data_IF_601786723435
#
_entry.id   IF_601786723435
#
_cell.length_a   1.000
_cell.length_b   1.000
_cell.length_c   1.000
_cell.angle_alpha   90.00
_cell.angle_beta   90.00
_cell.angle_gamma   90.00
#
_symmetry.space_group_name_H-M   'P 1'
#
loop_
_entity.id
_entity.type
_entity.pdbx_description
1 polymer ?
#
# COMPACT_ATOMS: atom_id res chain seq x y z
N UNK A 1 -3.27 67.61 38.60
CA UNK A 1 -3.71 67.32 37.27
C UNK A 1 -2.59 65.91 36.75
N UNK A 2 -3.00 64.72 36.90
CA UNK A 2 -2.21 63.55 36.42
C UNK A 2 -2.29 63.08 35.53
N UNK A 3 -1.50 63.37 34.23
CA UNK A 3 -1.93 62.56 32.80
C UNK A 3 -1.43 61.00 33.03
N UNK A 4 -2.46 59.61 33.04
CA UNK A 4 -1.89 58.54 33.42
C UNK A 4 -1.73 57.78 31.93
N UNK A 5 -0.42 58.19 31.85
CA UNK A 5 0.13 57.14 29.93
C UNK A 5 -0.42 55.96 30.03
N UNK A 6 -1.38 55.40 29.44
CA UNK A 6 -2.06 54.05 29.01
C UNK A 6 -0.50 53.42 28.13
N UNK A 7 -0.05 52.34 28.52
CA UNK A 7 1.06 51.69 27.56
C UNK A 7 -0.14 50.61 27.08
N UNK A 8 -0.04 50.87 25.06
CA UNK A 8 -0.66 49.54 24.92
C UNK A 8 0.34 48.39 24.26
N UNK A 9 0.27 47.63 24.99
CA UNK A 9 1.31 46.35 24.69
C UNK A 9 0.40 45.70 23.48
N UNK A 10 0.78 45.97 22.19
CA UNK A 10 0.20 45.17 21.14
C UNK A 10 1.13 43.96 20.85
N UNK A 11 0.11 43.20 21.23
CA UNK A 11 0.29 41.79 21.41
C UNK A 11 0.53 40.72 19.67
N UNK A 12 1.58 40.87 19.03
CA UNK A 12 1.58 40.18 17.54
C UNK A 12 1.47 38.88 17.73
N UNK A 13 0.57 38.41 16.90
CA UNK A 13 1.03 36.75 16.80
C UNK A 13 1.88 36.68 16.02
N UNK A 14 3.02 35.70 16.69
CA UNK A 14 3.71 34.81 16.01
C UNK A 14 3.11 33.76 15.55
N UNK A 15 2.86 33.83 14.16
CA UNK A 15 2.66 32.92 13.11
C UNK A 15 4.37 32.33 13.32
N UNK A 16 4.26 31.40 14.10
CA UNK A 16 4.82 30.04 13.53
C UNK A 16 4.64 29.22 12.56
N UNK A 17 5.34 29.88 11.46
CA UNK A 17 5.24 29.05 10.14
C UNK A 17 5.61 27.71 10.68
N UNK A 18 4.43 27.20 10.85
CA UNK A 18 5.11 25.43 11.26
C UNK A 18 5.83 24.67 10.11
N UNK A 19 6.71 24.47 10.14
CA UNK A 19 7.53 23.61 8.85
C UNK A 19 6.77 22.49 8.90
N UNK A 20 6.32 22.20 7.15
CA UNK A 20 5.38 21.07 7.20
C UNK A 20 5.81 19.57 7.26
N UNK A 21 5.89 19.04 8.68
CA UNK A 21 6.32 17.73 8.59
C UNK A 21 6.01 16.97 7.64
N UNK A 22 7.14 16.33 6.05
CA UNK A 22 6.95 15.34 5.49
C UNK A 22 6.28 14.18 5.83
N UNK A 23 6.93 13.79 7.30
CA UNK A 23 6.32 12.58 7.75
C UNK A 23 5.16 12.47 7.81
N UNK A 24 4.31 13.75 8.58
CA UNK A 24 2.76 14.11 8.40
C UNK A 24 2.32 13.91 7.38
N UNK A 25 2.73 14.77 6.29
CA UNK A 25 2.29 14.59 5.09
C UNK A 25 2.03 13.36 4.12
N UNK A 26 3.32 12.42 4.89
CA UNK A 26 3.01 11.18 3.89
C UNK A 26 2.35 10.54 4.65
N UNK A 27 1.51 10.45 6.20
CA UNK A 27 0.34 9.52 6.51
C UNK A 27 -1.03 9.52 6.17
N UNK A 28 -1.52 9.98 5.00
CA UNK A 28 -2.36 9.61 3.87
C UNK A 28 -2.51 8.23 3.26
N UNK A 29 -1.11 8.16 3.08
CA UNK A 29 -0.77 7.45 1.93
C UNK A 29 -0.18 5.97 3.07
N UNK A 30 0.12 6.57 3.86
CA UNK A 30 0.87 5.00 4.97
C UNK A 30 -0.98 4.29 5.08
N UNK A 31 -1.57 5.66 5.73
CA UNK A 31 -3.54 4.68 6.04
C UNK A 31 -3.81 4.05 4.84
N UNK A 32 -3.29 4.49 3.32
CA UNK A 32 -4.16 4.09 2.34
C UNK A 32 -3.66 2.56 1.98
N UNK A 33 -2.20 2.96 2.10
CA UNK A 33 -1.34 1.58 1.85
C UNK A 33 -1.73 -0.06 2.78
N UNK A 34 -1.84 0.54 4.34
CA UNK A 34 -2.33 0.07 5.14
C UNK A 34 -3.77 -0.78 5.00
N UNK A 35 -4.40 0.06 4.37
CA UNK A 35 -5.97 -0.28 3.68
C UNK A 35 -6.06 -1.50 2.66
N UNK A 36 -4.71 -0.94 1.38
CA UNK A 36 -4.81 -1.80 0.46
C UNK A 36 -4.03 -3.69 1.28
N UNK A 37 -2.88 -3.32 2.01
CA UNK A 37 -2.25 -5.01 3.23
C UNK A 37 -3.91 -5.37 3.65
N UNK A 38 -4.49 -4.76 4.23
CA UNK A 38 -5.80 -5.75 5.08
C UNK A 38 -6.99 -6.52 3.93
N UNK A 39 -6.58 -5.58 2.54
CA UNK A 39 -7.54 -6.22 1.71
C UNK A 39 -6.74 -7.67 0.97
N UNK A 40 -5.74 -7.43 0.53
CA UNK A 40 -4.58 -8.56 0.17
C UNK A 40 -4.81 -9.53 1.27
N UNK A 41 -4.81 -9.24 2.74
CA UNK A 41 -4.49 -10.53 3.59
C UNK A 41 -5.79 -11.13 3.64
N UNK A 42 -7.21 -10.62 3.64
CA UNK A 42 -8.24 -11.17 3.46
C UNK A 42 -8.48 -12.07 2.11
N UNK A 43 -7.92 -11.92 1.00
CA UNK A 43 -7.73 -12.52 0.03
C UNK A 43 -7.04 -13.11 -0.04
N UNK A 44 -5.53 -13.15 0.75
CA UNK A 44 -5.08 -14.08 0.35
C UNK A 44 -5.57 -16.00 1.04
N UNK A 45 -6.04 -15.19 2.66
CA UNK A 45 -5.97 -16.32 3.19
C UNK A 45 -7.74 -16.71 3.46
N UNK A 46 -8.35 -15.79 2.77
CA UNK A 46 -10.03 -15.76 2.14
C UNK A 46 -9.94 -17.04 1.00
N UNK A 47 -9.11 -16.91 0.12
CA UNK A 47 -9.32 -17.71 -1.37
C UNK A 47 -8.36 -18.80 -0.85
N UNK A 48 -7.59 -19.24 -0.08
CA UNK A 48 -7.43 -20.65 0.40
C UNK A 48 -8.20 -21.29 1.21
N UNK A 49 -9.01 -20.97 2.40
CA UNK A 49 -10.32 -21.01 2.96
C UNK A 49 -11.27 -21.78 2.55
N UNK A 50 -11.98 -20.53 0.92
CA UNK A 50 -13.54 -21.13 0.46
C UNK A 50 -13.00 -21.89 -0.68
N UNK A 51 -11.69 -21.99 -1.00
CA UNK A 51 -11.16 -22.83 -2.13
C UNK A 51 -11.29 -24.61 -1.73
N UNK A 52 -11.11 -24.80 -0.21
CA UNK A 52 -11.03 -25.94 0.70
C UNK A 52 -12.56 -26.31 0.63
N UNK A 53 -13.38 -25.26 0.69
CA UNK A 53 -14.77 -26.16 1.42
C UNK A 53 -15.58 -25.86 0.19
N UNK A 54 -15.65 -24.77 -0.53
CA UNK A 54 -16.76 -24.79 -1.59
C UNK A 54 -16.47 -25.52 -2.78
N UNK A 55 -17.54 -26.39 -3.01
CA UNK A 55 -17.14 -27.90 -3.85
C UNK A 55 -17.38 -27.44 -5.43
N UNK A 56 -18.55 -26.09 -5.94
CA UNK A 56 -18.78 -25.85 -7.33
C UNK A 56 -17.72 -25.11 -7.90
N UNK A 57 -16.37 -25.10 -7.68
CA UNK A 57 -15.47 -24.27 -8.54
C UNK A 57 -15.59 -23.68 -9.87
N UNK A 58 -15.89 -24.30 -10.88
CA UNK A 58 -16.56 -23.68 -12.28
C UNK A 58 -17.73 -22.53 -11.77
N UNK A 59 -18.63 -22.61 -11.16
CA UNK A 59 -19.28 -21.39 -10.82
C UNK A 59 -18.83 -19.94 -9.99
N UNK A 60 -17.48 -20.30 -9.55
CA UNK A 60 -16.71 -19.13 -8.99
C UNK A 60 -16.16 -18.22 -10.26
N UNK A 61 -16.39 -17.04 -10.13
CA UNK A 61 -16.09 -15.54 -11.00
C UNK A 61 -15.16 -14.96 -10.55
N UNK A 62 -15.00 -14.64 -9.38
CA UNK A 62 -13.73 -13.86 -8.78
C UNK A 62 -14.13 -13.59 -7.30
N UNK A 63 -13.61 -12.71 -6.56
CA UNK A 63 -13.52 -12.46 -5.16
C UNK A 63 -13.26 -10.60 -5.54
N UNK A 64 -13.51 -10.15 -4.23
CA UNK A 64 -12.84 -8.41 -3.89
C UNK A 64 -13.05 -9.20 -2.28
N UNK A 65 -12.28 -8.57 -1.48
CA UNK A 65 -11.76 -8.01 -0.23
C UNK A 65 -12.02 -6.33 0.84
N UNK A 66 -13.00 -6.64 1.48
CA UNK A 66 -13.00 -5.24 2.50
C UNK A 66 -12.94 -5.21 3.57
N UNK A 67 -13.41 -4.24 4.37
CA UNK A 67 -13.19 -4.00 5.79
C UNK A 67 -14.28 -3.66 6.15
N UNK A 68 -15.31 -3.91 7.10
CA UNK A 68 -16.76 -3.60 7.56
C UNK A 68 -16.33 -3.50 9.04
N UNK A 69 -16.72 -2.44 9.85
CA UNK A 69 -17.02 -2.02 10.62
C UNK A 69 -15.53 -3.02 11.53
N UNK A 70 -14.60 -2.73 11.14
CA UNK A 70 -12.96 -3.04 11.33
C UNK A 70 -12.99 -4.85 10.74
N UNK A 71 -14.04 -5.88 10.73
CA UNK A 71 -13.89 -6.98 9.92
C UNK A 71 -13.47 -6.93 8.86
N UNK A 72 -12.21 -7.63 8.52
CA UNK A 72 -12.11 -8.36 7.06
C UNK A 72 -12.46 -9.15 5.96
N UNK A 73 -13.12 -8.71 5.05
CA UNK A 73 -14.02 -9.89 4.25
C UNK A 73 -13.48 -10.39 3.14
N UNK A 74 -13.32 -11.29 3.14
CA UNK A 74 -13.53 -11.89 1.14
C UNK A 74 -14.32 -11.96 0.44
N UNK A 75 -14.95 -12.17 -0.27
CA UNK A 75 -16.79 -12.12 -1.04
C UNK A 75 -16.28 -12.62 -2.07
N UNK A 76 -16.81 -13.87 -2.13
CA UNK A 76 -17.04 -14.29 -3.77
C UNK A 76 -18.15 -14.62 -4.24
N UNK A 77 -17.93 -14.56 -5.82
CA UNK A 77 -19.33 -13.84 -6.72
C UNK A 77 -19.34 -15.02 -7.52
N UNK A 78 -20.91 -15.79 -8.12
CA UNK A 78 -20.74 -16.33 -9.07
C UNK A 78 -20.57 -15.86 -10.74
N UNK A 79 -20.66 -16.78 -11.81
CA UNK A 79 -20.27 -17.06 -12.54
C UNK A 79 -21.92 -16.83 -13.54
N UNK A 80 -22.28 -15.80 -12.91
CA UNK A 80 -23.70 -15.51 -13.58
C UNK A 80 -23.77 -14.40 -14.66
N UNK A 81 -24.89 -14.21 -15.40
CA UNK A 81 -25.16 -12.83 -15.94
C UNK A 81 -25.51 -11.79 -15.09
N UNK A 82 -26.04 -11.97 -13.60
CA UNK A 82 -26.43 -11.63 -12.62
C UNK A 82 -25.78 -12.43 -11.25
N UNK A 83 -24.62 -12.25 -11.28
CA UNK A 83 -23.53 -12.59 -10.17
C UNK A 83 -24.38 -12.69 -8.44
N UNK A 84 -23.92 -13.25 -7.94
CA UNK A 84 -24.17 -13.62 -6.67
C UNK A 84 -23.09 -13.45 -5.29
N UNK A 85 -23.41 -13.58 -4.66
CA UNK A 85 -22.38 -13.47 -3.53
C UNK A 85 -22.72 -14.94 -3.06
N UNK A 86 -21.55 -16.00 -3.35
CA UNK A 86 -21.71 -17.41 -3.11
C UNK A 86 -20.97 -17.73 -1.98
N UNK A 87 -20.17 -17.09 -1.53
CA UNK A 87 -19.55 -17.46 -0.12
C UNK A 87 -18.86 -16.11 0.95
N UNK A 88 -18.66 -15.80 1.68
CA UNK A 88 -17.97 -14.80 2.24
C UNK A 88 -17.10 -15.24 3.49
N UNK A 89 -16.18 -15.07 3.71
CA UNK A 89 -14.69 -15.53 4.95
C UNK A 89 -14.53 -14.49 5.57
N UNK A 90 -14.57 -14.32 6.79
CA UNK A 90 -14.88 -12.79 8.07
C UNK A 90 -13.55 -13.15 8.48
N UNK A 91 -12.41 -12.54 9.01
CA UNK A 91 -11.09 -12.40 9.98
C UNK A 91 -11.31 -11.28 10.91
N UNK A 92 -11.25 -11.79 12.20
CA UNK A 92 -10.64 -10.56 12.65
C UNK A 92 -9.23 -9.99 12.43
N UNK A 93 -8.76 -8.77 13.21
CA UNK A 93 -7.63 -8.25 13.11
C UNK A 93 -5.96 -9.07 13.08
N UNK A 94 -5.91 -10.70 13.01
CA UNK A 94 -5.24 -11.22 13.37
C UNK A 94 -5.12 -12.54 11.93
N UNK A 95 -6.11 -12.38 11.23
CA UNK A 95 -6.37 -13.18 10.41
C UNK A 95 -5.64 -14.65 10.05
N UNK A 96 -6.53 -14.64 11.44
CA UNK A 96 -6.32 -16.67 11.65
C UNK A 96 -7.42 -17.33 10.67
N UNK A 97 -6.83 -18.11 10.45
CA UNK A 97 -7.71 -18.95 9.43
C UNK A 97 -8.83 -19.76 10.63
N UNK A 98 -7.84 -20.63 11.58
CA UNK A 98 -8.76 -21.20 12.65
C UNK A 98 -9.97 -20.45 13.43
N UNK A 99 -9.93 -19.12 13.03
CA UNK A 99 -11.14 -18.21 13.68
C UNK A 99 -12.01 -17.67 12.36
N UNK A 100 -11.27 -17.86 11.58
CA UNK A 100 -12.60 -17.40 10.35
C UNK A 100 -13.71 -17.47 10.00
N UNK A 101 -14.76 -16.57 10.42
CA UNK A 101 -15.87 -17.47 9.71
C UNK A 101 -16.43 -17.40 8.71
N UNK A 102 -16.81 -18.74 8.06
CA UNK A 102 -16.77 -19.16 6.62
C UNK A 102 -18.48 -19.18 6.49
N UNK A 103 -18.96 -18.04 5.68
CA UNK A 103 -20.57 -18.45 5.31
C UNK A 103 -20.33 -18.76 3.84
N UNK A 104 -20.93 -20.13 3.15
CA UNK A 104 -21.73 -20.54 2.15
C UNK A 104 -23.06 -20.04 1.53
N UNK A 105 -23.35 -19.07 2.39
CA UNK A 105 -25.10 -18.69 1.87
C UNK A 105 -24.72 -17.22 0.84
N UNK A 106 -25.78 -18.24 -0.13
CA UNK A 106 -25.63 -17.26 -1.48
C UNK A 106 -26.80 -15.90 -1.55
N UNK A 107 -26.15 -14.88 -1.88
CA UNK A 107 -26.96 -14.00 -1.61
C UNK A 107 -26.88 -12.96 -2.75
N UNK A 108 -27.55 -11.82 -2.65
CA UNK A 108 -27.94 -10.29 -3.60
C UNK A 108 -25.91 -9.90 -3.15
N UNK A 109 -25.30 -8.84 -3.14
CA UNK A 109 -24.63 -8.33 -3.10
C UNK A 109 -25.13 -7.13 -2.31
N UNK A 110 -24.80 -5.88 -1.43
CA UNK A 110 -24.87 -5.25 -0.45
C UNK A 110 -24.62 -3.67 -1.48
N UNK A 111 -25.48 -3.01 -1.07
CA UNK A 111 -24.94 -1.59 -1.73
C UNK A 111 -23.22 -1.48 -2.18
N UNK A 112 -22.23 -1.59 -1.05
CA UNK A 112 -21.05 -1.37 -1.11
C UNK A 112 -20.34 -2.44 -1.93
N UNK A 113 -20.76 -3.72 -1.55
CA UNK A 113 -20.50 -4.87 -2.40
C UNK A 113 -20.61 -4.56 -3.89
N UNK A 114 -21.93 -4.01 -4.15
CA UNK A 114 -22.45 -4.11 -5.58
C UNK A 114 -21.09 -3.06 -6.01
N UNK A 115 -20.68 -1.94 -5.67
CA UNK A 115 -20.21 -0.83 -6.20
C UNK A 115 -18.59 -1.52 -6.14
N UNK A 116 -17.69 -2.48 -5.29
CA UNK A 116 -16.82 -2.57 -4.91
C UNK A 116 -16.74 -3.61 -6.43
N UNK A 117 -18.16 -4.45 -6.33
CA UNK A 117 -17.87 -5.53 -7.72
C UNK A 117 -18.20 -4.77 -9.16
N UNK A 118 -18.84 -3.68 -9.16
CA UNK A 118 -18.91 -2.55 -10.42
C UNK A 118 -17.37 -2.10 -10.69
N UNK A 119 -16.82 -1.50 -10.00
CA UNK A 119 -15.55 -0.63 -10.36
C UNK A 119 -14.38 -1.46 -10.58
N UNK A 120 -14.35 -3.25 -9.99
CA UNK A 120 -13.47 -4.11 -10.17
C UNK A 120 -13.57 -4.83 -11.13
N UNK A 121 -14.70 -5.32 -11.62
CA UNK A 121 -15.07 -5.44 -13.03
C UNK A 121 -15.10 -4.09 -14.43
N UNK A 122 -15.14 -2.97 -14.16
CA UNK A 122 -14.67 -2.55 -15.36
C UNK A 122 -12.97 -2.04 -15.02
N UNK A 123 -12.10 -2.00 -14.22
CA UNK A 123 -11.06 -2.14 -14.11
C UNK A 123 -10.54 -3.57 -14.59
N UNK A 124 -10.85 -4.64 -14.47
CA UNK A 124 -10.68 -5.74 -14.98
C UNK A 124 -10.98 -5.38 -16.79
N UNK A 125 -11.53 -5.04 -16.95
CA UNK A 125 -12.01 -4.68 -18.71
C UNK A 125 -11.28 -3.84 -18.95
N UNK A 126 -10.33 -2.70 -18.51
CA UNK A 126 -9.30 -1.51 -18.93
C UNK A 126 -8.08 -2.65 -18.83
N UNK A 127 -7.89 -3.26 -17.80
CA UNK A 127 -6.55 -4.00 -17.83
C UNK A 127 -6.57 -5.11 -18.88
N UNK A 128 -7.60 -5.67 -19.70
CA UNK A 128 -7.49 -6.97 -20.45
C UNK A 128 -7.65 -5.83 -22.11
N UNK A 129 -7.75 -4.46 -22.32
CA UNK A 129 -7.98 -3.63 -23.61
C UNK A 129 -6.99 -2.44 -23.63
N UNK A 130 -6.22 -2.61 -22.80
CA UNK A 130 -5.30 -0.51 -22.44
C UNK A 130 -3.61 -1.21 -22.45
N UNK A 131 -3.15 -0.90 -23.32
CA UNK A 131 -1.56 -1.43 -23.41
C UNK A 131 -1.01 -0.55 -22.36
N UNK A 132 -1.14 0.25 -21.62
CA UNK A 132 -0.53 0.78 -20.24
C UNK A 132 -0.35 -0.41 -19.09
N UNK A 133 -1.51 -1.25 -19.34
CA UNK A 133 -0.88 -2.11 -18.52
C UNK A 133 0.13 -3.08 -18.87
N UNK A 134 1.29 -2.69 -18.00
CA UNK A 134 2.30 -4.80 -18.32
C UNK A 134 2.28 -5.71 -18.17
N UNK A 135 2.22 -6.68 -18.24
CA UNK A 135 2.18 -8.46 -17.76
C UNK A 135 3.98 -8.90 -17.95
N UNK A 136 4.44 -9.62 -16.95
CA UNK A 136 5.67 -9.83 -16.69
C UNK A 136 5.63 -11.29 -16.70
N UNK A 137 6.73 -11.68 -16.81
CA UNK A 137 6.45 -13.57 -16.75
C UNK A 137 6.72 -13.79 -15.36
N UNK A 138 5.84 -14.68 -14.56
CA UNK A 138 6.26 -15.06 -13.31
C UNK A 138 5.13 -13.84 -12.45
N UNK A 139 4.68 -13.11 -12.47
CA UNK A 139 3.65 -12.10 -12.18
C UNK A 139 2.52 -12.34 -12.39
N UNK A 140 1.58 -11.92 -11.69
CA UNK A 140 0.45 -11.71 -11.47
C UNK A 140 0.01 -10.20 -11.52
N UNK A 141 -1.33 -9.49 -11.62
CA UNK A 141 -1.52 -8.26 -11.72
C UNK A 141 -3.21 -8.13 -10.94
N UNK A 142 -2.79 -7.83 -9.48
CA UNK A 142 -4.03 -8.20 -8.13
C UNK A 142 -4.55 -6.78 -8.41
N UNK A 143 -6.10 -7.22 -8.70
CA UNK A 143 -7.01 -5.71 -8.39
C UNK A 143 -7.42 -5.69 -6.90
N UNK A 144 -7.14 -4.82 -6.60
CA UNK A 144 -7.47 -4.38 -5.06
C UNK A 144 -8.64 -3.15 -5.00
N UNK A 145 -9.93 -2.87 -5.49
CA UNK A 145 -11.05 -2.49 -5.63
C UNK A 145 -11.51 -1.52 -3.56
N UNK A 146 -11.15 -0.21 -3.42
CA UNK A 146 -11.20 0.46 -2.20
C UNK A 146 -11.89 1.32 -2.31
N UNK A 147 -13.15 1.28 -1.69
CA UNK A 147 -14.37 2.76 -0.87
C UNK A 147 -13.63 2.81 0.12
N UNK A 148 -13.39 4.80 0.57
CA UNK A 148 -12.97 5.33 1.64
C UNK A 148 -14.11 6.63 1.41
N UNK A 149 -14.97 6.63 2.25
CA UNK A 149 -16.26 8.13 1.78
C UNK A 149 -16.77 7.45 0.22
N UNK A 150 -16.09 9.45 -0.55
CA UNK A 150 -16.54 8.67 -1.53
C UNK A 150 -15.62 8.44 -2.53
N UNK A 151 -14.51 8.57 -2.36
CA UNK A 151 -13.40 8.51 -3.22
C UNK A 151 -13.68 6.50 -3.38
N UNK A 152 -13.69 6.25 -4.39
CA UNK A 152 -13.91 4.37 -5.44
C UNK A 152 -12.27 4.45 -6.24
N UNK A 153 -11.85 3.44 -5.91
CA UNK A 153 -10.39 3.53 -6.42
C UNK A 153 -10.11 2.06 -6.97
N UNK A 154 -9.31 1.53 -8.06
CA UNK A 154 -8.88 0.25 -7.92
C UNK A 154 -7.24 0.27 -7.97
N UNK A 155 -6.77 -0.59 -7.30
CA UNK A 155 -5.28 -0.68 -7.24
C UNK A 155 -4.80 -1.55 -8.07
N UNK A 156 -3.86 -1.76 -8.58
CA UNK A 156 -3.38 -3.15 -9.31
C UNK A 156 -2.08 -2.92 -9.01
N UNK A 157 -2.18 -4.22 -8.32
CA UNK A 157 -0.59 -4.67 -7.59
C UNK A 157 0.08 -5.56 -8.82
N UNK A 158 1.45 -5.68 -9.09
CA UNK A 158 1.92 -6.60 -10.01
C UNK A 158 2.87 -7.55 -8.51
N UNK A 159 2.18 -8.68 -8.33
CA UNK A 159 2.70 -9.49 -7.17
C UNK A 159 3.61 -10.97 -7.85
N UNK A 160 4.51 -11.47 -6.99
CA UNK A 160 5.14 -12.50 -7.69
C UNK A 160 4.72 -13.97 -7.66
N UNK A 161 4.62 -14.69 -8.62
CA UNK A 161 3.90 -16.04 -8.56
C UNK A 161 5.03 -17.02 -8.11
N UNK A 162 6.38 -16.74 -7.81
CA UNK A 162 7.59 -17.39 -6.71
C UNK A 162 7.66 -16.95 -5.77
N UNK A 163 8.31 -17.83 -4.58
CA UNK A 163 9.11 -17.63 -3.65
C UNK A 163 10.33 -17.18 -4.11
N UNK A 164 10.55 -15.94 -2.61
CA UNK A 164 12.04 -15.59 -2.91
C UNK A 164 12.09 -14.43 -3.15
N UNK A 165 11.50 -13.59 -3.84
CA UNK A 165 11.20 -12.25 -4.46
C UNK A 165 10.14 -11.30 -4.11
N UNK A 166 10.41 -10.29 -3.70
CA UNK A 166 9.59 -9.03 -3.45
C UNK A 166 9.87 -8.41 -4.99
N UNK A 167 8.23 -7.82 -5.84
CA UNK A 167 8.12 -6.91 -6.49
C UNK A 167 7.50 -5.51 -6.44
N UNK A 168 8.31 -4.71 -6.29
CA UNK A 168 7.79 -3.48 -6.77
C UNK A 168 7.66 -2.97 -7.77
N UNK A 169 6.60 -2.14 -8.13
CA UNK A 169 6.62 -0.67 -9.06
C UNK A 169 5.57 -1.84 -10.33
N UNK A 170 5.18 -1.64 -11.52
CA UNK A 170 4.79 -1.76 -12.32
C UNK A 170 2.98 -2.32 -11.93
N UNK A 171 2.94 -1.36 -11.14
CA UNK A 171 1.17 -0.93 -10.14
C UNK A 171 0.63 0.54 -11.12
N UNK A 172 -0.60 -0.10 -10.54
CA UNK A 172 -1.69 1.50 -11.14
C UNK A 172 -2.85 1.37 -10.36
N UNK A 173 -3.34 2.59 -10.91
CA UNK A 173 -4.29 3.03 -10.13
C UNK A 173 -5.57 3.48 -10.99
N UNK A 174 -6.81 3.11 -10.94
CA UNK A 174 -8.31 3.62 -11.78
C UNK A 174 -9.04 4.22 -10.37
N UNK A 175 -9.45 5.59 -11.07
CA UNK A 175 -10.29 6.00 -10.14
C UNK A 175 -11.49 6.58 -10.56
N UNK A 176 -12.86 6.24 -9.88
CA UNK A 176 -14.30 6.42 -10.52
C UNK A 176 -15.20 7.30 -9.90
N UNK A 177 -15.86 7.80 -10.31
CA UNK A 177 -17.01 8.63 -9.54
C UNK A 177 -17.67 8.13 -8.87
N UNK A 178 -18.80 8.85 -7.81
CA UNK A 178 -19.78 7.99 -7.56
C UNK A 178 -20.75 7.21 -8.02
N UNK A 179 -20.79 7.30 -9.91
CA UNK A 179 -21.53 6.15 -10.56
C UNK A 179 -21.03 5.48 -10.90
N UNK A 180 -19.80 5.03 -10.21
CA UNK A 180 -18.75 4.16 -10.71
C UNK A 180 -18.00 4.18 -11.99
N UNK A 181 -18.12 5.61 -13.02
CA UNK A 181 -17.82 5.86 -14.29
C UNK A 181 -16.08 5.78 -13.58
N UNK A 182 -15.39 5.11 -14.60
CA UNK A 182 -13.87 5.84 -14.82
C UNK A 182 -13.65 7.87 -15.36
N UNK A 183 -12.73 7.48 -14.04
CA UNK A 183 -12.39 9.45 -14.02
C UNK A 183 -10.68 8.88 -14.86
N UNK A 184 -9.87 8.36 -13.94
CA UNK A 184 -8.60 8.83 -14.30
C UNK A 184 -8.08 7.02 -14.30
N UNK A 185 -7.03 6.89 -14.77
CA UNK A 185 -6.54 5.56 -15.19
C UNK A 185 -4.89 6.12 -15.12
N UNK A 186 -3.72 5.56 -14.53
CA UNK A 186 -2.51 6.03 -14.35
C UNK A 186 -1.20 5.07 -14.23
N UNK A 187 -0.90 4.85 -14.84
CA UNK A 187 0.93 4.00 -13.92
C UNK A 187 1.11 4.74 -12.46
N UNK A 188 1.69 4.00 -11.54
CA UNK A 188 2.47 4.65 -10.25
C UNK A 188 3.55 4.43 -10.54
N UNK A 189 4.42 3.49 -11.14
CA UNK A 189 5.59 3.23 -11.43
C UNK A 189 5.62 2.94 -12.68
N UNK A 190 7.05 3.30 -13.20
CA UNK A 190 7.34 2.73 -14.91
C UNK A 190 8.22 1.61 -14.93
N UNK A 191 8.34 1.30 -14.00
CA UNK A 191 8.98 -0.09 -14.36
C UNK A 191 8.73 -0.74 -13.40
N UNK A 192 9.04 -2.51 -13.36
CA UNK A 192 9.26 -3.66 -12.44
C UNK A 192 10.39 -3.37 -11.56
N UNK A 193 10.10 -3.62 -10.28
CA UNK A 193 11.59 -3.80 -9.47
C UNK A 193 11.84 -5.20 -8.93
N UNK A 194 11.89 -6.04 -9.28
CA UNK A 194 12.19 -7.03 -8.65
C UNK A 194 13.17 -7.35 -7.17
N UNK A 195 13.23 -7.57 -6.48
CA UNK A 195 14.21 -7.63 -5.32
C UNK A 195 14.48 -8.96 -4.36
N UNK A 196 15.27 -9.64 -4.69
CA UNK A 196 15.36 -10.95 -4.27
C UNK A 196 16.06 -11.34 -2.77
N UNK A 197 15.86 -12.33 -1.93
CA UNK A 197 15.88 -12.33 -0.72
C UNK A 197 15.86 -14.07 -0.79
N UNK A 198 16.64 -14.89 0.44
CA UNK A 198 17.11 -16.10 1.12
C UNK A 198 18.41 -16.75 0.13
N UNK A 199 18.77 -15.86 -0.66
CA UNK A 199 19.67 -16.72 -1.61
C UNK A 199 20.68 -17.61 -1.15
N UNK A 200 21.40 -18.63 -1.63
CA UNK A 200 22.36 -19.06 -1.26
C UNK A 200 23.76 -18.36 -0.75
N UNK A 201 24.15 -17.20 -1.47
CA UNK A 201 24.79 -16.29 -0.93
C UNK A 201 24.72 -15.66 -0.17
N UNK A 202 23.22 -15.62 0.85
CA UNK A 202 23.14 -14.66 1.72
C UNK A 202 22.95 -15.53 3.25
N UNK A 203 23.48 -16.75 3.06
CA UNK A 203 23.55 -17.50 4.47
C UNK A 203 24.78 -16.85 5.47
N UNK A 204 25.34 -16.15 4.91
CA UNK A 204 26.32 -15.65 5.45
C UNK A 204 26.13 -14.25 6.08
N UNK A 205 25.35 -13.73 5.42
CA UNK A 205 24.96 -12.05 5.49
C UNK A 205 23.57 -11.96 5.40
N UNK A 206 23.21 -11.59 6.92
CA UNK A 206 21.77 -11.26 7.09
C UNK A 206 21.39 -9.84 6.55
N UNK A 207 20.88 -9.56 5.24
CA UNK A 207 19.87 -8.88 4.43
C UNK A 207 19.10 -7.68 5.72
N UNK A 208 19.93 -6.98 6.05
CA UNK A 208 18.65 -6.21 7.30
C UNK A 208 17.26 -5.33 6.32
N UNK A 209 17.68 -5.29 5.25
CA UNK A 209 16.71 -3.99 4.44
C UNK A 209 17.07 -4.16 3.22
N UNK A 210 16.56 -3.35 2.29
CA UNK A 210 16.12 -3.13 0.99
C UNK A 210 15.91 -1.59 0.57
N UNK A 211 16.14 -1.10 -0.97
CA UNK A 211 16.07 -0.08 -1.56
C UNK A 211 15.97 -0.02 -2.67
N UNK A 212 14.81 1.06 -2.84
CA UNK A 212 14.66 1.49 -4.25
C UNK A 212 14.37 2.63 -4.34
N UNK A 213 14.45 3.25 -5.95
CA UNK A 213 14.06 4.81 -6.01
C UNK A 213 13.37 5.09 -7.22
N UNK A 214 12.20 6.20 -6.53
CA UNK A 214 11.37 7.04 -7.67
C UNK A 214 11.51 7.46 -8.60
N UNK A 215 11.12 7.44 -9.58
CA UNK A 215 11.75 8.76 -10.81
C UNK A 215 10.20 9.87 -10.37
N UNK A 216 10.80 11.02 -11.01
CA UNK A 216 10.15 12.80 -10.57
C UNK A 216 8.58 11.82 -10.89
N UNK A 217 8.39 11.25 -12.12
CA UNK A 217 6.30 11.04 -12.54
C UNK A 217 5.95 9.94 -11.64
N UNK A 218 6.33 9.26 -10.33
CA UNK A 218 6.12 8.24 -9.33
C UNK A 218 5.81 9.45 -7.89
N UNK A 219 6.68 10.79 -7.83
CA UNK A 219 6.08 11.05 -6.76
C UNK A 219 7.47 11.32 -5.96
N UNK A 220 7.72 12.13 -4.78
CA UNK A 220 8.45 12.17 -3.60
C UNK A 220 8.53 11.29 -2.60
N UNK A 221 7.34 10.67 -2.37
CA UNK A 221 6.62 9.54 -1.12
C UNK A 221 6.97 8.34 -1.85
N UNK A 222 6.75 7.28 -0.43
CA UNK A 222 6.51 6.33 -0.60
C UNK A 222 5.52 5.67 -1.25
N UNK A 223 4.97 5.11 -2.06
CA UNK A 223 3.31 5.16 -2.29
C UNK A 223 2.92 4.01 -1.83
N UNK A 224 1.40 4.12 -1.63
CA UNK A 224 0.16 3.15 -0.94
C UNK A 224 0.65 1.74 -1.57
N UNK A 225 1.11 1.47 -2.83
CA UNK A 225 1.26 -0.28 -3.02
C UNK A 225 2.37 -0.40 -3.01
N UNK A 226 3.83 0.41 -2.46
CA UNK A 226 5.07 0.10 -1.92
C UNK A 226 4.78 -0.22 -0.25
N UNK A 227 3.88 0.59 0.58
CA UNK A 227 3.80 -0.10 1.83
C UNK A 227 2.84 -1.15 1.75
N UNK A 228 2.10 -1.26 0.78
CA UNK A 228 0.88 -2.82 0.67
C UNK A 228 2.14 -3.94 0.19
N UNK A 229 2.99 -3.98 -0.56
CA UNK A 229 4.01 -5.07 -1.15
C UNK A 229 5.24 -5.07 0.45
N UNK A 230 5.03 -3.98 0.74
CA UNK A 230 6.25 -4.11 2.43
C UNK A 230 5.71 -5.05 3.08
N UNK A 231 4.93 -4.67 3.56
CA UNK A 231 3.90 -5.16 5.00
C UNK A 231 3.63 -6.89 4.51
N UNK A 232 2.88 -7.32 3.11
CA UNK A 232 3.35 -8.40 2.60
C UNK A 232 3.87 -8.62 2.82
N UNK A 233 5.48 -8.83 2.43
CA UNK A 233 6.59 -9.62 2.12
C UNK A 233 7.94 -9.49 2.63
N UNK A 234 8.04 -8.45 3.88
CA UNK A 234 9.22 -8.00 4.78
C UNK A 234 8.94 -9.01 5.85
N UNK A 235 8.49 -9.53 6.17
CA UNK A 235 8.59 -10.88 7.29
C UNK A 235 9.12 -12.31 6.70
N UNK A 236 8.73 -12.31 5.30
CA UNK A 236 9.29 -13.19 4.49
C UNK A 236 10.86 -12.87 4.26
N UNK A 237 10.86 -12.08 4.10
CA UNK A 237 12.35 -11.58 3.68
C UNK A 237 13.32 -11.24 4.37
N UNK A 238 12.56 -11.31 6.12
CA UNK A 238 13.34 -11.17 7.00
C UNK A 238 14.51 -9.56 7.22
N UNK A 239 13.35 -8.75 6.63
CA UNK A 239 13.64 -7.15 6.37
C UNK A 239 13.09 -6.00 7.76
N UNK A 240 14.24 -5.80 7.83
CA UNK A 240 14.13 -4.58 9.43
C UNK A 240 13.90 -2.85 9.33
N UNK A 241 14.06 -2.66 7.79
CA UNK A 241 13.85 -1.64 6.55
C UNK A 241 13.95 -1.64 5.50
N UNK A 242 13.05 -0.74 5.05
CA UNK A 242 13.21 -0.61 3.50
C UNK A 242 13.20 0.91 3.24
N UNK A 243 13.99 1.31 2.21
CA UNK A 243 14.22 2.98 2.13
C UNK A 243 13.73 3.33 0.63
N UNK A 244 12.90 3.99 0.27
CA UNK A 244 12.64 4.38 -0.74
C UNK A 244 13.11 6.10 -1.17
N UNK A 245 13.99 6.40 -1.96
CA UNK A 245 14.62 7.20 -2.31
C UNK A 245 13.76 8.29 -3.41
N UNK A 246 13.60 9.47 -3.49
CA UNK A 246 13.02 10.37 -4.53
C UNK A 246 14.47 11.52 -4.30
N UNK A 247 13.73 12.22 -5.42
CA UNK A 247 14.92 13.66 -5.80
C UNK A 247 14.77 14.67 -4.25
N UNK A 248 13.72 14.45 -3.42
CA UNK A 248 13.30 15.40 -2.42
C UNK A 248 13.34 15.03 -0.90
N UNK A 249 13.45 13.65 -1.14
CA UNK A 249 13.06 12.64 0.41
C UNK A 249 13.98 11.30 0.16
N UNK A 250 14.40 11.11 1.03
CA UNK A 250 14.53 9.64 1.89
C UNK A 250 13.29 9.44 3.19
N UNK A 251 12.64 8.48 2.38
CA UNK A 251 11.79 7.27 2.79
C UNK A 251 12.13 6.39 3.78
N UNK A 252 11.74 6.10 4.84
CA UNK A 252 12.58 5.29 5.73
C UNK A 252 11.00 4.23 6.25
N UNK A 253 11.16 3.30 5.55
CA UNK A 253 10.05 2.33 5.92
C UNK A 253 10.49 1.32 7.34
N UNK A 254 10.09 1.26 8.76
CA UNK A 254 10.54 0.36 9.31
C UNK A 254 9.37 -0.88 9.67
N UNK A 255 9.57 -2.03 9.02
CA UNK A 255 9.04 -3.09 8.75
C UNK A 255 8.79 -3.66 10.12
N UNK A 256 9.49 -3.47 11.18
CA UNK A 256 9.38 -4.08 12.62
C UNK A 256 8.19 -2.92 13.38
N UNK A 257 7.99 -2.15 13.05
CA UNK A 257 6.83 -1.11 13.65
C UNK A 257 5.70 -0.40 12.42
N UNK A 258 5.47 -0.92 11.31
CA UNK A 258 4.96 -0.46 10.49
C UNK A 258 4.77 1.32 10.23
N UNK A 259 6.10 2.03 10.11
CA UNK A 259 5.96 3.29 10.43
C UNK A 259 6.53 3.82 9.61
N UNK A 260 6.56 5.17 8.91
CA UNK A 260 7.03 5.31 8.22
C UNK A 260 7.85 7.35 8.57
N UNK A 261 9.35 7.08 8.38
CA UNK A 261 10.18 8.27 8.31
C UNK A 261 10.55 9.01 7.15
N UNK A 262 10.29 10.16 7.11
CA UNK A 262 10.76 10.92 5.66
C UNK A 262 11.60 11.97 6.30
N UNK A 263 12.75 11.72 5.66
CA UNK A 263 13.67 13.06 5.55
C UNK A 263 14.01 13.69 4.28
N UNK A 264 14.55 15.00 4.49
CA UNK A 264 14.81 15.99 3.04
C UNK A 264 15.83 15.67 2.68
N UNK A 265 16.27 15.21 1.57
CA UNK A 265 17.42 14.95 0.94
C UNK A 265 19.05 15.81 1.12
N UNK A 266 18.53 17.53 1.71
CA UNK A 266 19.69 18.15 2.11
C UNK A 266 19.82 17.77 3.40
N UNK A 267 18.84 17.51 4.02
CA UNK A 267 19.21 17.20 5.37
C UNK A 267 20.15 16.23 5.89
N UNK A 268 19.85 14.83 4.49
CA UNK A 268 20.77 14.01 4.66
C UNK A 268 21.74 14.31 4.41
N UNK A 269 22.00 15.61 3.28
CA UNK A 269 23.31 15.99 3.02
C UNK A 269 24.18 16.82 4.20
N UNK A 270 23.55 17.68 5.29
CA UNK A 270 24.13 17.68 6.07
C UNK A 270 25.01 16.60 7.29
N UNK A 271 23.97 15.88 7.62
CA UNK A 271 24.22 14.80 8.09
C UNK A 271 25.49 14.10 7.57
N UNK A 272 25.41 13.10 6.43
CA UNK A 272 26.89 12.82 5.60
C UNK A 272 27.83 13.98 6.12
N UNK A 273 28.08 15.19 5.57
CA UNK A 273 29.07 15.92 5.39
C UNK A 273 29.41 16.26 7.14
N UNK A 274 28.90 16.31 8.49
CA UNK A 274 29.03 16.17 9.46
C UNK A 274 29.53 14.76 10.37
N UNK A 275 29.43 13.78 9.78
CA UNK A 275 29.74 12.41 9.86
C UNK A 275 31.21 12.34 9.23
N UNK A 276 31.35 12.46 7.93
CA UNK A 276 32.76 13.03 7.53
C UNK A 276 33.76 13.99 7.75
N UNK A 277 33.27 14.74 8.65
CA UNK A 277 34.17 15.85 9.76
C UNK A 277 34.43 15.21 10.81
N UNK A 278 33.60 13.92 11.22
CA UNK A 278 33.73 13.35 12.81
C UNK A 278 35.05 12.47 12.58
N UNK A 279 34.66 11.69 11.17
CA UNK A 279 35.42 10.38 10.75
C UNK A 279 36.97 11.01 10.33
N UNK A 280 37.26 12.36 9.97
CA UNK A 280 38.41 12.76 9.12
C UNK A 280 38.96 13.59 11.12
N UNK A 281 38.19 13.91 11.89
CA UNK A 281 38.53 14.37 13.65
C UNK A 281 39.52 13.10 13.78
N UNK A 282 38.63 11.70 13.73
CA UNK A 282 39.03 10.72 14.60
C UNK A 282 40.00 9.81 13.88
N UNK A 283 40.76 10.16 12.79
CA UNK A 283 41.83 9.40 12.21
C UNK A 283 42.78 10.42 12.12
N UNK A 284 42.82 11.39 12.94
CA UNK A 284 43.70 12.81 12.62
C UNK A 284 44.46 12.82 14.16
N UNK A 285 43.46 11.60 15.45
CA UNK A 285 43.94 11.71 17.12
C UNK A 285 43.41 12.90 17.71
N UNK A 286 42.50 13.54 17.18
CA UNK A 286 41.86 14.75 17.47
C UNK A 286 40.56 13.89 18.65
#
# INVERSE_FOLDING_TARGET
MNKALTFILALLPLSGFGQNNPTEEAQPIVAEGKMLYKSEMASWYGTDLFLEVYKNKENISGYFSYTDNGVAKCVFFSRAEKPKVIGTISFDSTYNTKTAIVSLTERDFSGTENDLYEIRKLALAEINTDTIFKTYKNTNLNLIPLINGEEKKVFVLTGPQQSGVVIFGNDYLLTFDKDNKLLIKKALHKNIIPVYYGGKEEADKQTIGAMHSHLPETGDFITATDICTLMLYEKFANWKTHNVVSKNYLNIWNCETDQLTVIPMNTMDKINKDQEKRSKKKQKGE
#
